data_IF_517806482396
#
_entry.id   IF_517806482396
#
_cell.length_a   1.000
_cell.length_b   1.000
_cell.length_c   1.000
_cell.angle_alpha   90.00
_cell.angle_beta   90.00
_cell.angle_gamma   90.00
#
_symmetry.space_group_name_H-M   'P 1'
#
loop_
_entity.id
_entity.type
_entity.pdbx_description
1 polymer ?
#
# COMPACT_ATOMS: atom_id res chain seq x y z
N UNK A 1 -21.55 73.52 49.51
CA UNK A 1 -20.57 74.19 48.53
C UNK A 1 -20.61 73.58 47.26
N UNK A 2 -20.14 74.27 46.13
CA UNK A 2 -20.20 73.47 44.58
C UNK A 2 -18.73 72.73 44.47
N UNK A 3 -18.66 72.14 43.27
CA UNK A 3 -18.74 73.00 41.94
C UNK A 3 -18.15 71.69 40.73
N UNK A 4 -18.95 70.84 39.98
CA UNK A 4 -18.95 71.76 38.47
C UNK A 4 -16.92 71.28 37.74
N UNK A 5 -16.73 70.15 37.10
CA UNK A 5 -16.65 70.50 35.31
C UNK A 5 -15.27 70.95 35.28
N UNK A 6 -14.34 69.68 34.25
CA UNK A 6 -13.61 70.16 32.93
C UNK A 6 -13.62 68.88 32.40
N UNK A 7 -13.87 68.24 31.31
CA UNK A 7 -14.18 68.94 29.89
C UNK A 7 -12.60 68.96 29.45
N UNK A 8 -12.76 68.53 27.91
CA UNK A 8 -11.60 68.09 27.07
C UNK A 8 -11.00 66.80 26.59
N UNK A 9 -10.88 66.01 25.69
CA UNK A 9 -11.38 66.00 24.35
C UNK A 9 -9.70 65.48 23.90
N UNK A 10 -9.53 64.30 22.97
CA UNK A 10 -9.06 63.71 22.31
C UNK A 10 -7.81 63.81 21.44
N UNK A 11 -7.26 63.28 20.74
CA UNK A 11 -5.90 62.94 19.80
C UNK A 11 -4.72 62.64 20.85
N UNK A 12 -4.15 61.18 20.01
CA UNK A 12 -4.86 60.64 19.11
C UNK A 12 -3.33 60.00 19.15
N UNK A 13 -3.12 58.27 18.59
CA UNK A 13 -1.78 57.97 18.03
C UNK A 13 -1.47 56.53 18.89
N UNK A 14 -1.97 55.60 17.67
CA UNK A 14 -1.10 54.27 17.56
C UNK A 14 -0.06 53.37 18.50
N UNK A 15 -0.70 52.65 18.95
CA UNK A 15 -0.08 51.04 19.87
C UNK A 15 -0.83 49.90 19.36
N UNK A 16 -1.26 49.59 18.42
CA UNK A 16 -0.99 47.93 18.39
C UNK A 16 0.13 47.54 18.44
N UNK A 17 0.02 46.76 19.31
CA UNK A 17 1.36 45.68 20.03
C UNK A 17 0.37 44.43 19.45
N UNK A 18 1.00 43.93 18.21
CA UNK A 18 0.45 42.41 17.91
C UNK A 18 0.59 41.47 19.06
N UNK A 19 -0.77 41.15 19.56
CA UNK A 19 -1.19 39.63 19.96
C UNK A 19 -0.16 38.84 18.92
N UNK A 20 0.81 38.51 19.15
CA UNK A 20 1.40 37.35 18.73
C UNK A 20 1.18 35.78 18.15
N UNK A 21 -0.51 35.78 17.80
CA UNK A 21 -0.89 34.71 17.85
C UNK A 21 -0.06 33.91 17.17
N UNK A 22 0.75 33.12 18.17
CA UNK A 22 1.72 31.51 17.61
C UNK A 22 0.26 30.66 17.30
N UNK A 23 0.05 30.65 15.79
CA UNK A 23 -0.07 29.58 15.15
C UNK A 23 0.92 28.86 14.97
N UNK A 24 0.59 27.84 15.65
CA UNK A 24 1.34 26.75 15.23
C UNK A 24 1.28 26.53 14.39
N UNK A 25 2.13 26.85 12.88
CA UNK A 25 1.74 25.76 11.69
C UNK A 25 2.07 23.92 11.68
N UNK A 26 1.09 23.71 11.72
CA UNK A 26 0.77 22.62 12.19
C UNK A 26 2.06 22.22 10.87
N UNK A 27 3.11 21.75 10.61
CA UNK A 27 4.42 21.40 9.93
C UNK A 27 3.47 19.88 9.43
N UNK A 28 3.20 20.24 8.11
CA UNK A 28 2.95 19.20 7.03
C UNK A 28 4.30 18.17 7.47
N UNK A 29 4.00 17.23 8.51
CA UNK A 29 5.52 16.35 8.25
C UNK A 29 5.63 15.84 6.89
N UNK A 30 6.50 16.56 5.86
CA UNK A 30 7.07 16.21 4.82
C UNK A 30 6.93 14.40 4.94
N UNK A 31 6.34 14.34 3.73
CA UNK A 31 6.63 12.61 3.94
C UNK A 31 7.68 12.18 3.64
N UNK A 32 8.40 10.96 4.39
CA UNK A 32 9.70 10.59 3.64
C UNK A 32 9.72 9.59 2.68
N UNK A 33 10.75 9.47 2.29
CA UNK A 33 11.28 8.86 0.86
C UNK A 33 10.14 7.43 0.49
N UNK A 34 9.94 6.45 1.49
CA UNK A 34 9.59 4.96 1.44
C UNK A 34 7.88 5.48 1.56
N UNK A 35 7.43 6.54 2.57
CA UNK A 35 5.77 7.02 2.15
C UNK A 35 5.47 7.56 1.08
N UNK A 36 6.61 8.51 0.53
CA UNK A 36 6.42 8.75 -0.84
C UNK A 36 5.82 8.38 -2.21
N UNK A 37 6.92 6.60 -1.85
CA UNK A 37 6.70 5.88 -3.08
C UNK A 37 5.43 5.49 -3.19
N UNK A 38 5.07 4.83 -1.52
CA UNK A 38 3.38 4.29 -1.53
C UNK A 38 2.32 5.28 -1.65
N UNK A 39 2.45 6.53 -1.53
CA UNK A 39 2.00 7.57 -1.92
C UNK A 39 1.71 7.30 -3.33
N UNK A 40 2.78 7.98 -4.18
CA UNK A 40 2.81 8.06 -5.57
C UNK A 40 1.87 6.89 -6.31
N UNK A 41 2.44 5.73 -5.73
CA UNK A 41 1.99 4.33 -6.00
C UNK A 41 0.14 4.73 -5.98
N UNK A 42 -0.22 4.76 -5.12
CA UNK A 42 -1.82 5.15 -4.15
C UNK A 42 -2.37 6.49 -5.02
N UNK A 43 -1.96 6.97 -5.38
CA UNK A 43 -2.19 8.13 -6.54
C UNK A 43 -2.71 7.95 -7.75
N UNK A 44 -1.83 7.34 -8.53
CA UNK A 44 -1.85 6.63 -9.84
C UNK A 44 -2.70 5.56 -9.72
N UNK A 45 -3.29 4.94 -9.08
CA UNK A 45 -3.88 3.78 -9.26
C UNK A 45 -5.06 4.32 -8.79
N UNK A 46 -5.32 4.67 -8.21
CA UNK A 46 -6.85 6.23 -7.57
C UNK A 46 -7.52 6.49 -8.91
N UNK A 47 -6.54 6.98 -9.43
CA UNK A 47 -6.67 8.25 -10.80
C UNK A 47 -6.97 7.22 -11.53
N UNK A 48 -6.79 6.00 -12.24
CA UNK A 48 -6.69 5.67 -13.16
C UNK A 48 -8.30 4.60 -13.26
N UNK A 49 -8.38 4.47 -11.29
CA UNK A 49 -9.97 3.92 -11.10
C UNK A 49 -11.07 4.95 -11.09
N UNK A 50 -10.60 5.93 -11.09
CA UNK A 50 -12.13 6.97 -11.42
C UNK A 50 -13.04 6.61 -12.64
N UNK A 51 -11.82 6.08 -13.70
CA UNK A 51 -12.87 6.11 -14.70
C UNK A 51 -13.42 4.54 -14.91
N UNK A 52 -14.93 4.73 -14.52
CA UNK A 52 -15.84 3.59 -14.60
C UNK A 52 -15.88 2.52 -15.55
N UNK A 53 -15.77 3.00 -16.47
CA UNK A 53 -15.89 2.05 -17.80
C UNK A 53 -14.25 1.23 -18.07
N UNK A 54 -12.99 1.89 -17.42
CA UNK A 54 -11.93 0.91 -17.02
C UNK A 54 -12.26 -0.18 -15.95
N UNK A 55 -12.68 0.85 -14.70
CA UNK A 55 -12.73 -0.20 -13.47
C UNK A 55 -13.97 -1.07 -13.64
N UNK A 56 -14.89 -1.39 -14.64
CA UNK A 56 -15.67 -2.54 -15.07
C UNK A 56 -14.91 -3.38 -15.84
N UNK A 57 -13.99 -3.10 -16.17
CA UNK A 57 -13.11 -4.44 -16.92
C UNK A 57 -11.71 -4.92 -16.43
N UNK A 58 -12.06 -6.21 -15.94
CA UNK A 58 -10.91 -6.21 -14.76
C UNK A 58 -9.99 -7.06 -15.50
N UNK A 59 -9.63 -7.57 -16.59
CA UNK A 59 -8.89 -7.82 -17.08
C UNK A 59 -7.83 -6.29 -17.26
N UNK A 60 -8.21 -5.40 -17.98
CA UNK A 60 -7.59 -4.42 -18.08
C UNK A 60 -6.75 -3.35 -16.53
N UNK A 61 -7.62 -3.54 -15.92
CA UNK A 61 -7.26 -3.43 -14.41
C UNK A 61 -6.28 -4.00 -13.90
N UNK A 62 -6.68 -5.60 -13.81
CA UNK A 62 -4.92 -6.66 -13.55
C UNK A 62 -4.01 -5.76 -14.33
N UNK A 63 -4.15 -5.79 -15.51
CA UNK A 63 -2.94 -5.87 -16.17
C UNK A 63 -1.95 -4.29 -15.39
N UNK A 64 -3.28 -3.10 -15.17
CA UNK A 64 -2.43 -2.31 -15.43
C UNK A 64 -1.76 -1.94 -13.76
N UNK A 65 -2.79 -2.66 -13.09
CA UNK A 65 -2.22 -2.66 -11.66
C UNK A 65 -0.93 -3.75 -11.32
N UNK A 66 -0.98 -4.40 -12.10
CA UNK A 66 0.40 -5.22 -12.34
C UNK A 66 1.84 -4.42 -12.72
N UNK A 67 1.27 -3.21 -13.90
CA UNK A 67 2.39 -2.85 -14.20
C UNK A 67 2.94 -1.25 -13.36
N UNK A 68 1.83 -0.93 -12.19
CA UNK A 68 2.08 -0.15 -11.60
C UNK A 68 2.80 -0.37 -10.23
N UNK A 69 2.44 -1.71 -9.92
CA UNK A 69 3.09 -2.90 -8.49
C UNK A 69 4.46 -3.64 -9.16
N UNK A 70 4.53 -4.41 -10.07
CA UNK A 70 5.78 -4.76 -10.26
C UNK A 70 7.58 -4.08 -10.20
N UNK A 71 7.68 -2.40 -10.90
CA UNK A 71 8.67 -2.02 -10.58
C UNK A 71 9.00 -1.88 -8.77
N UNK A 72 8.27 -1.59 -8.04
CA UNK A 72 8.17 -1.56 -6.66
C UNK A 72 8.18 -2.52 -5.76
N UNK A 73 8.03 -4.00 -5.88
CA UNK A 73 8.33 -5.24 -5.63
C UNK A 73 9.16 -6.04 -6.13
N UNK A 74 9.85 -6.74 -5.48
CA UNK A 74 10.95 -7.66 -6.04
C UNK A 74 10.74 -8.87 -5.33
N UNK A 75 10.36 -9.53 -6.69
CA UNK A 75 9.45 -10.73 -6.39
C UNK A 75 10.73 -12.01 -6.18
N UNK A 76 12.05 -11.40 -6.79
CA UNK A 76 12.97 -12.27 -6.23
C UNK A 76 13.10 -12.41 -4.84
N UNK A 77 12.77 -11.57 -3.94
CA UNK A 77 12.96 -11.75 -2.51
C UNK A 77 11.75 -12.54 -1.93
N UNK A 78 10.39 -12.14 -2.77
CA UNK A 78 9.38 -12.78 -1.96
C UNK A 78 9.18 -13.72 -2.03
N UNK A 79 9.51 -14.52 -3.29
CA UNK A 79 8.77 -15.81 -3.62
C UNK A 79 9.57 -16.96 -2.85
N UNK A 80 10.76 -16.97 -2.76
CA UNK A 80 11.87 -17.36 -1.70
C UNK A 80 11.03 -17.28 -0.25
N UNK A 81 10.87 -16.15 0.32
CA UNK A 81 10.37 -16.20 1.36
C UNK A 81 8.97 -16.69 1.89
N UNK A 82 7.82 -16.55 0.75
CA UNK A 82 6.83 -17.42 0.43
C UNK A 82 6.94 -19.19 0.44
N UNK A 83 7.67 -19.59 -0.53
CA UNK A 83 7.99 -20.97 -0.63
C UNK A 83 8.81 -21.43 0.68
N UNK A 84 9.63 -20.52 1.06
CA UNK A 84 10.19 -21.27 2.66
C UNK A 84 11.09 -22.60 2.23
N UNK A 85 10.88 -23.35 2.55
CA UNK A 85 12.04 -24.61 2.73
C UNK A 85 11.95 -24.91 1.25
N UNK A 86 10.03 -24.99 0.48
CA UNK A 86 10.18 -25.64 -0.61
C UNK A 86 10.88 -25.14 -1.88
N UNK A 87 11.49 -23.92 -2.05
CA UNK A 87 12.11 -23.09 -2.81
C UNK A 87 13.66 -23.43 -2.63
N UNK A 88 14.37 -24.26 -2.31
CA UNK A 88 16.16 -24.61 -2.21
C UNK A 88 15.77 -25.72 -2.86
N UNK A 89 14.43 -26.72 -2.87
CA UNK A 89 14.64 -28.07 -3.71
C UNK A 89 13.59 -27.77 -5.24
N UNK A 90 13.40 -26.21 -4.97
CA UNK A 90 12.57 -25.89 -6.77
C UNK A 90 13.09 -26.15 -7.66
N UNK A 91 13.18 -26.45 -9.07
CA UNK A 91 14.23 -26.49 -9.94
C UNK A 91 13.80 -25.08 -10.77
N UNK A 92 14.92 -24.19 -11.21
CA UNK A 92 15.03 -22.96 -11.55
C UNK A 92 13.89 -22.62 -12.46
N UNK A 93 13.26 -23.36 -13.07
CA UNK A 93 11.66 -23.64 -14.33
C UNK A 93 10.54 -23.29 -13.09
N UNK A 94 10.80 -24.17 -12.03
CA UNK A 94 9.47 -24.12 -10.80
C UNK A 94 9.62 -22.84 -10.28
N UNK A 95 10.76 -22.22 -9.80
CA UNK A 95 11.01 -21.15 -9.38
C UNK A 95 10.54 -19.87 -9.84
N UNK A 96 11.08 -19.69 -11.43
CA UNK A 96 10.66 -18.82 -12.13
C UNK A 96 8.42 -18.87 -12.42
N UNK A 97 8.09 -19.67 -12.92
CA UNK A 97 6.76 -20.07 -12.94
C UNK A 97 6.17 -19.84 -11.63
N UNK A 98 6.87 -20.06 -10.73
CA UNK A 98 5.89 -19.78 -9.13
C UNK A 98 5.92 -18.22 -8.91
N UNK A 99 7.41 -17.71 -9.37
CA UNK A 99 7.27 -16.31 -9.57
C UNK A 99 5.96 -15.86 -10.04
N UNK A 100 6.17 -16.16 -11.53
CA UNK A 100 4.94 -15.26 -12.57
C UNK A 100 3.50 -15.82 -11.65
N UNK A 101 3.00 -17.18 -11.49
CA UNK A 101 1.91 -17.02 -11.10
C UNK A 101 1.48 -16.95 -10.18
N UNK A 102 2.80 -16.42 -9.08
CA UNK A 102 1.86 -16.23 -7.78
C UNK A 102 1.87 -14.43 -7.69
N UNK A 103 2.63 -13.66 -8.95
CA UNK A 103 2.60 -12.18 -9.10
C UNK A 103 0.96 -11.70 -9.72
N UNK A 104 1.04 -13.01 -10.32
CA UNK A 104 -0.68 -12.65 -11.08
C UNK A 104 -1.73 -12.99 -10.03
N UNK A 105 -1.41 -13.97 -9.11
CA UNK A 105 -2.58 -14.38 -8.12
C UNK A 105 -2.93 -13.35 -7.34
N UNK A 106 -1.29 -12.51 -6.90
CA UNK A 106 -1.57 -11.37 -5.62
C UNK A 106 -2.76 -10.03 -6.44
N UNK A 107 -1.75 -9.90 -7.66
CA UNK A 107 -2.55 -8.36 -8.64
C UNK A 107 -3.92 -9.00 -8.44
N UNK A 108 -3.87 -10.18 -8.62
CA UNK A 108 -5.23 -10.48 -9.50
C UNK A 108 -6.34 -10.34 -7.56
N UNK A 109 -6.16 -10.97 -6.77
CA UNK A 109 -6.68 -10.71 -5.54
C UNK A 109 -7.20 -9.40 -5.33
N UNK A 110 -6.49 -8.62 -5.38
CA UNK A 110 -6.08 -7.04 -4.91
C UNK A 110 -6.71 -6.26 -5.93
N UNK A 111 -6.55 -6.42 -7.22
CA UNK A 111 -7.34 -5.66 -8.49
C UNK A 111 -9.01 -5.56 -7.88
N UNK A 112 -9.78 -6.42 -6.91
CA UNK A 112 -10.96 -6.19 -7.13
C UNK A 112 -11.28 -5.26 -5.64
N UNK A 113 -10.20 -5.32 -5.08
CA UNK A 113 -10.63 -4.20 -3.80
C UNK A 113 -9.88 -2.94 -4.12
N UNK A 114 -9.21 -2.84 -5.11
CA UNK A 114 -8.81 -1.36 -5.61
C UNK A 114 -9.82 -0.85 -6.32
N UNK A 115 -10.91 -1.41 -7.29
CA UNK A 115 -11.96 -1.19 -7.16
C UNK A 115 -12.85 -0.99 -6.53
N UNK A 116 -13.48 -1.91 -5.57
CA UNK A 116 -13.75 -1.76 -4.59
C UNK A 116 -13.90 -0.27 -3.42
N UNK A 117 -12.66 -0.07 -3.24
CA UNK A 117 -12.17 0.94 -2.51
C UNK A 117 -12.04 2.45 -3.16
N UNK A 118 -12.44 2.62 -4.48
CA UNK A 118 -11.98 3.43 -5.13
C UNK A 118 -11.54 5.35 -4.57
N UNK A 119 -12.65 5.48 -3.49
CA UNK A 119 -12.32 6.87 -2.57
C UNK A 119 -12.20 6.52 -1.55
N UNK A 120 -11.00 5.97 -1.10
CA UNK A 120 -9.89 6.05 -0.12
C UNK A 120 -8.89 7.06 0.01
N UNK A 121 -8.44 7.45 1.30
CA UNK A 121 -7.22 8.12 1.95
C UNK A 121 -6.83 7.48 2.51
N UNK A 122 -5.15 8.02 2.48
CA UNK A 122 -4.01 7.05 3.33
C UNK A 122 -3.79 8.17 4.24
N UNK A 123 -3.48 7.92 5.07
CA UNK A 123 -3.57 7.76 6.99
C UNK A 123 -1.66 7.58 6.38
N UNK A 124 -0.63 8.29 6.94
CA UNK A 124 0.66 8.18 7.05
C UNK A 124 0.85 8.21 9.03
N UNK A 125 1.72 7.51 9.41
CA UNK A 125 2.12 7.55 10.43
C UNK A 125 3.54 8.01 10.58
N UNK A 126 3.77 8.73 11.63
CA UNK A 126 5.39 9.10 11.62
C UNK A 126 6.17 7.93 11.42
N UNK A 127 7.00 7.81 11.11
CA UNK A 127 8.25 7.43 9.99
C UNK A 127 9.57 8.30 10.73
N UNK A 128 10.43 7.69 11.28
CA UNK A 128 11.85 7.90 11.25
C UNK A 128 12.73 6.87 10.54
N UNK A 129 13.49 7.37 10.03
CA UNK A 129 14.45 6.31 8.63
C UNK A 129 15.80 6.90 9.34
N UNK A 130 16.45 5.74 9.54
CA UNK A 130 17.77 6.43 9.71
C UNK A 130 18.68 6.02 8.50
N UNK A 131 19.78 6.92 8.50
CA UNK A 131 20.16 7.44 7.17
C UNK A 131 21.27 6.00 6.44
N UNK A 132 21.18 5.32 6.97
CA UNK A 132 21.82 3.68 6.56
C UNK A 132 21.02 2.76 6.81
N UNK A 133 19.87 3.08 6.78
CA UNK A 133 18.91 2.20 6.84
C UNK A 133 18.70 1.45 5.59
N UNK A 134 18.66 0.04 5.69
CA UNK A 134 18.64 -0.61 4.64
C UNK A 134 17.05 -1.59 4.47
N UNK A 135 16.12 -1.21 5.84
CA UNK A 135 15.09 -1.89 6.26
C UNK A 135 14.37 -0.65 6.31
N UNK A 136 12.63 -1.18 5.91
CA UNK A 136 11.54 -0.27 7.08
C UNK A 136 10.32 -0.57 7.12
N UNK A 137 9.61 -0.65 7.95
CA UNK A 137 7.93 -0.96 8.46
C UNK A 137 7.59 0.86 8.11
N UNK A 138 7.01 0.95 6.58
CA UNK A 138 5.63 2.07 7.08
C UNK A 138 4.37 1.63 7.34
N UNK A 139 4.00 2.40 8.50
CA UNK A 139 2.76 2.35 9.58
C UNK A 139 2.03 3.35 8.15
N UNK A 140 0.52 2.31 7.96
CA UNK A 140 -0.72 3.28 7.00
C UNK A 140 -1.87 2.32 8.00
N UNK A 141 -2.66 3.55 7.87
CA UNK A 141 -4.51 3.92 7.90
C UNK A 141 -5.38 3.75 6.74
N UNK A 142 -5.55 3.23 6.18
CA UNK A 142 -6.42 3.55 4.64
C UNK A 142 -7.87 3.61 5.38
N UNK A 143 -8.39 4.96 5.03
CA UNK A 143 -9.77 5.63 5.53
C UNK A 143 -10.41 5.45 3.70
N UNK A 144 -11.54 5.41 4.45
CA UNK A 144 -12.87 5.44 3.39
C UNK A 144 -14.48 5.82 4.49
N UNK A 145 -15.43 6.94 3.90
CA UNK A 145 -16.43 7.69 4.21
C UNK A 145 -17.10 6.07 4.65
N UNK A 146 -17.69 5.90 6.32
CA UNK A 146 -18.29 4.94 6.75
C UNK A 146 -18.19 3.54 7.16
N UNK A 147 -16.50 3.54 6.63
CA UNK A 147 -15.98 2.27 6.79
C UNK A 147 -14.71 2.34 7.87
N UNK A 148 -14.59 1.32 8.67
CA UNK A 148 -13.51 1.24 9.61
C UNK A 148 -12.25 1.53 9.28
N UNK A 149 -11.17 2.08 9.73
CA UNK A 149 -9.86 2.29 9.19
C UNK A 149 -8.85 0.97 9.39
N UNK A 150 -8.95 0.68 7.81
CA UNK A 150 -7.96 -0.56 7.65
C UNK A 150 -6.32 -0.47 8.52
N UNK A 151 -5.92 -0.97 8.63
CA UNK A 151 -4.53 -1.19 9.01
C UNK A 151 -3.23 -1.58 7.85
N UNK A 152 -2.83 -0.61 7.30
CA UNK A 152 -1.87 -1.40 6.44
C UNK A 152 -0.81 -1.00 6.28
N UNK A 153 0.36 -2.15 7.10
CA UNK A 153 1.76 -1.72 7.29
C UNK A 153 2.78 -2.54 5.91
N UNK A 154 3.93 -1.99 5.05
CA UNK A 154 4.56 -2.05 4.20
C UNK A 154 5.72 -2.46 4.67
N UNK A 155 6.36 -3.55 4.65
CA UNK A 155 8.07 -3.71 4.70
C UNK A 155 8.65 -3.87 3.76
N UNK A 156 9.23 -2.65 3.62
CA UNK A 156 10.46 -2.42 2.53
C UNK A 156 11.78 -2.52 2.72
N UNK A 157 12.44 -2.52 1.64
CA UNK A 157 14.03 -2.74 1.47
C UNK A 157 14.56 -1.88 0.65
N UNK A 158 15.72 -1.83 0.50
CA UNK A 158 16.54 -0.85 -0.19
C UNK A 158 17.24 -1.96 -1.46
N UNK A 159 16.81 -1.92 -2.38
CA UNK A 159 17.56 -2.85 -3.93
C UNK A 159 18.07 -1.82 -4.90
N UNK A 160 19.59 -1.34 -5.05
CA UNK A 160 20.07 -1.03 -5.71
C UNK A 160 19.86 1.07 -5.69
N UNK A 161 19.44 0.89 -4.57
CA UNK A 161 18.95 2.55 -4.18
C UNK A 161 17.64 2.86 -4.16
N UNK A 162 16.63 1.53 -4.48
CA UNK A 162 15.54 2.31 -4.13
C UNK A 162 14.64 1.28 -3.53
N UNK A 163 13.95 1.97 -2.81
CA UNK A 163 12.99 1.31 -1.65
C UNK A 163 11.81 0.51 -2.60
N UNK A 164 11.91 -0.56 -1.97
CA UNK A 164 11.21 -2.10 -2.39
C UNK A 164 9.49 -2.29 -1.28
N UNK A 165 8.70 -2.52 -1.60
CA UNK A 165 8.21 -3.47 -0.68
C UNK A 165 8.30 -5.05 -0.97
N UNK A 166 8.24 -6.36 -0.18
CA UNK A 166 9.13 -7.34 0.24
C UNK A 166 7.85 -7.98 1.10
N UNK A 167 6.82 -7.12 1.87
CA UNK A 167 5.79 -7.49 2.17
C UNK A 167 4.62 -6.57 2.73
N UNK A 168 3.37 -6.69 2.88
CA UNK A 168 2.14 -6.62 3.57
C UNK A 168 1.59 -6.59 4.52
N UNK A 169 1.48 -6.12 5.09
CA UNK A 169 0.66 -6.18 6.78
C UNK A 169 -0.86 -5.91 6.79
N UNK A 170 -2.31 -6.50 6.49
CA UNK A 170 -3.43 -6.18 6.30
C UNK A 170 -4.13 -6.46 7.74
N UNK A 171 -4.11 -5.36 8.62
CA UNK A 171 -4.89 -6.09 10.30
C UNK A 171 -3.79 -6.76 10.83
N UNK A 172 -2.36 -6.40 10.46
CA UNK A 172 -1.14 -7.39 11.90
C UNK A 172 -0.82 -8.44 10.51
N UNK A 173 -1.81 -8.54 9.72
CA UNK A 173 -1.72 -10.39 9.08
C UNK A 173 -0.99 -9.82 7.62
N UNK A 174 0.55 -10.57 7.81
CA UNK A 174 1.84 -11.01 6.49
C UNK A 174 1.02 -11.31 5.17
N UNK A 175 1.09 -10.71 4.88
CA UNK A 175 0.82 -11.59 2.97
C UNK A 175 1.98 -12.57 3.01
N UNK A 176 2.94 -12.55 3.64
CA UNK A 176 3.75 -13.44 2.58
C UNK A 176 3.70 -14.85 3.90
N UNK A 177 3.35 -14.67 4.96
CA UNK A 177 3.10 -15.82 6.34
C UNK A 177 1.98 -16.19 5.47
N UNK A 178 1.20 -15.88 5.57
CA UNK A 178 -0.28 -16.05 4.97
C UNK A 178 0.16 -17.03 3.90
N UNK A 179 0.60 -16.75 3.30
CA UNK A 179 0.67 -17.18 1.16
C UNK A 179 1.64 -18.66 1.73
N UNK A 180 2.58 -18.33 2.42
CA UNK A 180 3.68 -19.55 2.72
C UNK A 180 3.01 -20.53 3.45
N UNK A 181 1.89 -20.01 4.21
CA UNK A 181 1.08 -21.49 5.16
C UNK A 181 0.48 -21.97 3.95
N UNK A 182 -0.39 -21.68 3.29
CA UNK A 182 -1.34 -22.00 2.37
C UNK A 182 -0.60 -22.81 1.52
N UNK A 183 0.28 -22.00 0.98
CA UNK A 183 1.68 -22.91 0.01
C UNK A 183 1.75 -24.45 0.33
N UNK A 184 2.37 -24.17 1.70
CA UNK A 184 3.17 -25.28 2.54
C UNK A 184 2.18 -26.40 2.44
N UNK A 185 0.55 -26.12 2.45
CA UNK A 185 -0.21 -27.07 3.05
C UNK A 185 -0.72 -27.72 1.41
N UNK A 186 -0.87 -26.45 0.41
CA UNK A 186 -1.14 -27.24 -0.85
C UNK A 186 0.09 -27.82 -1.58
N UNK A 187 1.12 -27.68 -1.05
CA UNK A 187 2.23 -28.86 -1.47
C UNK A 187 2.20 -29.55 -1.15
N UNK A 188 1.53 -30.45 0.43
CA UNK A 188 1.69 -31.42 0.99
C UNK A 188 0.24 -31.95 0.64
N UNK A 189 -0.70 -31.20 0.00
CA UNK A 189 -1.98 -32.16 -0.59
C UNK A 189 -2.03 -32.57 -2.14
N UNK A 190 -1.31 -31.68 -2.47
CA UNK A 190 -1.20 -32.01 -4.28
C UNK A 190 0.01 -32.71 -4.27
N UNK A 191 1.15 -33.03 -3.53
CA UNK A 191 2.31 -33.94 -3.65
C UNK A 191 3.74 -32.75 -4.48
N UNK A 192 3.65 -31.75 -4.92
CA UNK A 192 4.92 -31.31 -5.57
C UNK A 192 4.72 -29.97 -5.65
N UNK A 193 5.66 -29.00 -6.06
CA UNK A 193 5.55 -27.93 -6.17
C UNK A 193 4.78 -27.60 -7.61
N UNK A 194 5.15 -28.08 -8.75
CA UNK A 194 4.87 -28.13 -9.96
C UNK A 194 3.12 -28.55 -9.81
N UNK A 195 2.29 -29.45 -9.18
CA UNK A 195 1.24 -29.56 -9.13
C UNK A 195 0.50 -28.17 -8.62
N UNK A 196 1.32 -27.64 -7.41
CA UNK A 196 0.82 -26.37 -7.13
C UNK A 196 1.02 -25.25 -7.96
N UNK A 197 2.06 -24.87 -9.03
CA UNK A 197 2.14 -24.38 -10.05
C UNK A 197 0.91 -24.41 -10.95
N UNK A 198 0.63 -25.83 -11.35
CA UNK A 198 -0.37 -25.74 -12.30
C UNK A 198 -1.82 -25.53 -12.22
N UNK A 199 -2.07 -25.58 -10.95
CA UNK A 199 -3.58 -25.43 -10.27
C UNK A 199 -3.70 -23.81 -10.19
N UNK A 200 -2.24 -23.25 -9.85
CA UNK A 200 -2.07 -21.55 -9.89
C UNK A 200 -2.42 -20.58 -11.10
N UNK A 201 -1.73 -21.37 -11.94
CA UNK A 201 -2.04 -21.59 -13.41
C UNK A 201 -3.56 -21.03 -13.89
N UNK A 202 -4.01 -22.53 -13.79
CA UNK A 202 -5.27 -23.00 -14.49
C UNK A 202 -6.00 -21.75 -13.58
N UNK A 203 -6.18 -21.49 -11.96
CA UNK A 203 -6.96 -20.26 -11.61
C UNK A 203 -7.17 -19.13 -12.16
N UNK A 204 -5.69 -18.71 -12.50
CA UNK A 204 -5.01 -17.32 -12.90
C UNK A 204 -5.91 -17.05 -14.42
N UNK A 205 -5.61 -17.99 -15.19
CA UNK A 205 -6.31 -18.53 -16.72
C UNK A 205 -7.88 -17.73 -16.78
N UNK A 206 -8.40 -18.93 -15.68
CA UNK A 206 -9.82 -18.81 -15.76
C UNK A 206 -10.42 -17.51 -15.11
N UNK A 207 -10.01 -17.07 -14.12
CA UNK A 207 -10.55 -15.65 -14.03
C UNK A 207 -10.64 -14.81 -14.85
N UNK A 208 -9.17 -14.51 -15.61
CA UNK A 208 -8.79 -13.63 -16.70
C UNK A 208 -9.66 -13.98 -17.90
N UNK A 209 -10.30 -15.16 -17.88
CA UNK A 209 -11.17 -15.51 -18.87
C UNK A 209 -12.71 -15.09 -18.93
N UNK A 210 -12.98 -14.60 -17.58
CA UNK A 210 -14.27 -14.70 -16.42
C UNK A 210 -14.81 -15.78 -16.76
N UNK A 211 -14.19 -17.06 -16.81
CA UNK A 211 -15.06 -18.18 -16.11
C UNK A 211 -14.87 -18.41 -14.69
N UNK A 212 -15.89 -18.05 -14.07
CA UNK A 212 -16.56 -18.16 -12.47
C UNK A 212 -16.69 -19.61 -12.49
N UNK A 213 -15.58 -20.27 -11.70
CA UNK A 213 -15.63 -21.63 -11.07
C UNK A 213 -16.47 -21.37 -9.93
N UNK A 214 -17.85 -21.59 -10.00
CA UNK A 214 -18.43 -21.92 -8.90
C UNK A 214 -18.01 -22.91 -7.60
N UNK A 215 -17.46 -22.75 -6.61
CA UNK A 215 -17.27 -23.51 -5.49
C UNK A 215 -17.96 -23.29 -4.39
#
# INVERSE_FOLDING_TARGET
>A
MPNQTNRYAVIGLLSALLAFNLVGKAVSEELQLPQQLIHQISETLQQKLQDKAFAQDFVKVTHFVNSVIEPHTDFDKIAPLVLGKHWNTATPIEQERFKKEFQTLLVRAYSRAFVEYSDWTIQYLPLEVANDATKVLVKTKVLQPSIQPVEVYYRMFVVNGEWKVYDILIDGVSLVTNYRSSFNDKIHKLGSLGSVIDDLAGRNADALQGKHRNY
#
